data_IF_653186018526
#
_entry.id   IF_653186018526
#
_cell.length_a   1.000
_cell.length_b   1.000
_cell.length_c   1.000
_cell.angle_alpha   90.00
_cell.angle_beta   90.00
_cell.angle_gamma   90.00
#
_symmetry.space_group_name_H-M   'P 1'
#
loop_
_entity.id
_entity.type
_entity.pdbx_description
1 polymer ?
#
# COMPACT_ATOMS: atom_id res chain seq x y z
N UNK A 1 -0.91 32.94 32.94
CA UNK A 1 0.47 32.73 32.04
C UNK A 1 0.65 32.16 31.60
N UNK A 2 1.25 32.67 29.97
CA UNK A 2 0.82 32.23 28.97
C UNK A 2 1.92 31.86 28.78
N UNK A 3 2.74 29.92 28.64
CA UNK A 3 3.94 29.51 27.99
C UNK A 3 4.74 30.10 26.88
N UNK A 4 6.09 30.48 26.40
CA UNK A 4 6.81 31.07 25.65
C UNK A 4 5.91 29.64 24.60
N UNK A 5 6.07 30.28 22.45
CA UNK A 5 5.04 29.27 21.45
C UNK A 5 6.42 29.40 21.34
N UNK A 6 7.08 28.02 20.87
CA UNK A 6 7.84 27.07 20.42
C UNK A 6 7.95 27.97 18.59
N UNK A 7 9.32 28.53 18.47
CA UNK A 7 9.64 29.20 17.40
C UNK A 7 9.67 27.73 16.62
N UNK A 8 9.48 27.64 14.96
CA UNK A 8 9.43 26.56 14.23
C UNK A 8 10.73 26.46 13.78
N UNK A 9 11.26 25.20 13.62
CA UNK A 9 12.69 24.57 13.26
C UNK A 9 12.99 25.15 11.88
N UNK A 10 14.24 25.49 12.07
CA UNK A 10 15.01 25.84 9.84
C UNK A 10 14.65 24.81 9.49
N UNK A 11 13.67 24.42 8.49
CA UNK A 11 13.24 23.52 7.44
C UNK A 11 14.75 23.79 6.63
N UNK A 12 15.05 22.29 5.61
CA UNK A 12 16.19 22.00 4.84
C UNK A 12 15.50 22.40 3.66
N UNK A 13 16.17 22.87 2.63
CA UNK A 13 15.64 23.48 0.83
C UNK A 13 14.31 21.89 0.49
N UNK A 14 14.96 20.92 0.12
CA UNK A 14 14.27 19.91 -0.28
C UNK A 14 12.57 19.19 0.91
N UNK A 15 13.07 19.79 2.11
CA UNK A 15 11.59 19.49 2.83
C UNK A 15 10.51 20.44 2.43
N UNK A 16 11.31 21.63 1.96
CA UNK A 16 10.50 23.24 2.15
C UNK A 16 9.82 22.68 0.61
N UNK A 17 10.54 21.95 -0.13
CA UNK A 17 9.90 22.12 -1.80
C UNK A 17 8.77 20.66 -1.72
N UNK A 18 9.52 19.82 -0.84
CA UNK A 18 8.15 18.81 -0.94
C UNK A 18 6.53 19.45 0.10
N UNK A 19 6.92 20.10 1.05
CA UNK A 19 5.74 20.68 1.33
C UNK A 19 4.80 21.76 0.43
N UNK A 20 5.66 22.44 -0.55
CA UNK A 20 5.03 23.37 -1.52
C UNK A 20 4.75 22.63 -2.47
N UNK A 21 5.04 21.86 -2.88
CA UNK A 21 4.67 21.09 -3.77
C UNK A 21 3.40 20.25 -3.47
N UNK A 22 2.97 19.23 -2.09
CA UNK A 22 2.02 18.80 -1.38
C UNK A 22 0.92 20.00 -1.58
N UNK A 23 1.11 21.08 -0.89
CA UNK A 23 0.51 22.46 -0.98
C UNK A 23 0.07 22.18 -2.16
N UNK A 24 0.97 22.84 -3.02
CA UNK A 24 0.11 22.61 -4.52
C UNK A 24 -0.61 21.64 -5.24
N UNK A 25 -0.41 20.61 -4.79
CA UNK A 25 -0.95 19.49 -4.99
C UNK A 25 -2.58 19.26 -4.20
N UNK A 26 -2.83 20.28 -3.29
CA UNK A 26 -3.95 20.14 -2.64
C UNK A 26 -4.61 20.99 -2.84
N UNK A 27 -4.27 22.60 -3.44
CA UNK A 27 -4.94 23.55 -4.01
C UNK A 27 -5.19 23.26 -5.31
N UNK A 28 -4.47 22.83 -6.04
CA UNK A 28 -4.99 21.67 -7.47
C UNK A 28 -6.04 21.24 -7.46
N UNK A 29 -5.68 20.34 -6.29
CA UNK A 29 -7.26 19.53 -5.67
C UNK A 29 -8.59 19.91 -5.15
N UNK A 30 -8.51 21.05 -4.92
CA UNK A 30 -9.39 22.20 -4.21
C UNK A 30 -9.86 23.23 -4.66
N UNK A 31 -9.80 23.66 -5.77
CA UNK A 31 -10.82 24.72 -6.58
C UNK A 31 -12.01 24.21 -6.70
N UNK A 32 -12.50 24.47 -5.77
CA UNK A 32 -14.35 24.67 -5.29
C UNK A 32 -14.35 25.03 -4.06
N UNK A 33 -14.93 25.84 -4.09
CA UNK A 33 -15.52 26.81 -2.59
C UNK A 33 -14.70 26.65 -1.51
N UNK A 34 -14.86 28.11 -0.67
CA UNK A 34 -14.87 28.49 0.67
C UNK A 34 -15.92 28.19 1.17
N UNK A 35 -16.35 27.01 1.88
CA UNK A 35 -17.76 26.80 2.93
C UNK A 35 -17.50 27.21 4.44
N UNK A 36 -17.37 28.30 4.33
CA UNK A 36 -18.13 29.18 5.78
C UNK A 36 -19.14 28.65 6.52
N UNK A 37 -19.46 27.48 6.49
CA UNK A 37 -20.93 26.74 7.35
C UNK A 37 -20.30 25.73 8.25
N UNK A 38 -20.80 25.53 9.51
CA UNK A 38 -20.14 24.91 10.75
C UNK A 38 -21.16 24.25 10.80
N UNK A 39 -21.71 23.35 9.90
CA UNK A 39 -22.47 22.06 9.36
C UNK A 39 -21.44 20.77 9.22
N UNK A 40 -21.65 19.83 10.52
CA UNK A 40 -20.98 18.77 10.26
C UNK A 40 -21.14 17.76 9.45
N UNK A 41 -20.15 17.27 8.73
CA UNK A 41 -20.26 16.99 7.73
C UNK A 41 -20.82 15.46 7.71
N UNK A 42 -22.40 15.10 6.89
CA UNK A 42 -21.89 13.70 7.48
C UNK A 42 -21.09 12.56 6.31
N UNK A 43 -21.35 11.86 6.95
CA UNK A 43 -20.04 10.16 6.20
C UNK A 43 -20.79 10.24 5.28
N UNK A 44 -19.72 10.83 3.99
CA UNK A 44 -20.41 10.34 2.57
C UNK A 44 -19.69 8.64 2.44
N UNK A 45 -21.02 7.55 2.55
CA UNK A 45 -20.55 6.06 2.25
C UNK A 45 -20.10 6.58 0.93
N UNK A 46 -18.73 5.70 0.80
CA UNK A 46 -17.98 5.58 0.04
C UNK A 46 -18.75 4.41 -1.45
N UNK A 47 -19.88 5.13 -2.16
CA UNK A 47 -19.67 4.67 -3.61
C UNK A 47 -18.60 4.83 -4.22
N UNK A 48 -18.13 2.97 -4.59
CA UNK A 48 -17.49 2.73 -6.00
C UNK A 48 -16.58 3.50 -6.27
N UNK A 49 -15.18 3.43 -5.89
CA UNK A 49 -14.10 2.72 -6.25
C UNK A 49 -14.10 3.12 -7.99
N UNK A 50 -13.57 4.77 -8.49
CA UNK A 50 -13.77 5.00 -9.40
C UNK A 50 -13.73 3.96 -10.57
N UNK A 51 -14.76 4.07 -11.66
CA UNK A 51 -14.69 3.52 -13.14
C UNK A 51 -13.93 4.33 -14.20
N UNK A 52 -13.02 3.99 -14.06
CA UNK A 52 -11.80 4.71 -15.42
C UNK A 52 -11.84 3.83 -16.00
N UNK A 53 -12.46 3.96 -17.16
CA UNK A 53 -12.38 3.46 -18.30
C UNK A 53 -13.83 2.93 -18.91
N UNK A 54 -14.71 3.96 -18.90
CA UNK A 54 -16.42 3.67 -19.64
C UNK A 54 -16.46 5.08 -19.81
N UNK A 55 -16.02 5.99 -20.19
CA UNK A 55 -16.55 7.09 -21.17
C UNK A 55 -17.12 6.34 -22.46
N UNK A 56 -18.62 5.94 -22.39
CA UNK A 56 -18.60 5.68 -22.82
C UNK A 56 -19.66 6.67 -23.76
N UNK A 57 -18.65 7.18 -25.22
CA UNK A 57 -18.99 8.07 -25.89
C UNK A 57 -20.38 7.31 -26.34
N UNK A 58 -21.53 7.44 -26.20
CA UNK A 58 -22.76 6.67 -26.34
C UNK A 58 -22.72 8.03 -27.48
N UNK A 59 -21.94 8.16 -28.62
CA UNK A 59 -22.20 8.62 -30.05
C UNK A 59 -23.68 8.02 -30.71
N UNK A 60 -24.62 7.78 -29.64
CA UNK A 60 -26.12 7.63 -30.69
C UNK A 60 -26.25 9.01 -31.17
N UNK A 61 -25.49 9.88 -31.85
CA UNK A 61 -25.52 10.52 -32.50
C UNK A 61 -25.54 11.28 -34.09
N UNK A 62 -26.54 10.19 -34.87
CA UNK A 62 -26.56 9.65 -36.50
C UNK A 62 -28.00 9.36 -36.50
N UNK A 63 -29.28 9.79 -36.30
CA UNK A 63 -30.38 9.92 -36.75
C UNK A 63 -30.89 10.80 -37.37
N UNK A 64 -30.03 11.38 -38.23
CA UNK A 64 -30.71 13.06 -38.66
C UNK A 64 -30.45 12.42 -40.33
N UNK A 65 -31.99 12.63 -40.97
CA UNK A 65 -31.84 12.51 -42.26
C UNK A 65 -31.02 13.45 -42.97
N UNK A 66 -30.59 12.69 -44.39
CA UNK A 66 -30.82 13.33 -45.88
C UNK A 66 -30.92 12.41 -46.59
N UNK A 67 -32.15 12.09 -47.40
CA UNK A 67 -32.17 11.80 -49.04
C UNK A 67 -30.63 12.27 -49.29
N UNK A 68 -29.77 11.41 -50.44
CA UNK A 68 -28.59 11.63 -51.50
C UNK A 68 -28.37 10.43 -52.11
N UNK A 69 -28.57 9.73 -53.01
CA UNK A 69 -27.85 8.84 -54.31
C UNK A 69 -26.65 8.68 -53.74
N UNK A 70 -25.72 7.59 -53.63
CA UNK A 70 -24.31 7.18 -53.31
C UNK A 70 -23.70 5.61 -52.68
N UNK A 71 -24.54 5.01 -54.01
CA UNK A 71 -24.74 3.80 -53.85
C UNK A 71 -23.59 2.23 -53.07
N UNK A 72 -21.96 3.59 -52.78
CA UNK A 72 -21.44 2.40 -52.46
C UNK A 72 -20.51 3.13 -51.06
N UNK A 73 -20.92 4.58 -50.53
CA UNK A 73 -19.96 4.95 -49.65
C UNK A 73 -20.17 4.21 -48.10
N UNK A 74 -21.82 4.15 -48.29
CA UNK A 74 -22.73 3.51 -47.10
C UNK A 74 -22.18 1.96 -46.50
N UNK A 75 -21.51 1.35 -47.48
CA UNK A 75 -21.32 -0.14 -47.64
C UNK A 75 -20.00 0.42 -46.89
N UNK A 76 -19.09 0.48 -46.60
CA UNK A 76 -17.72 0.66 -45.98
C UNK A 76 -18.21 0.96 -44.57
N UNK A 77 -18.54 2.08 -44.83
CA UNK A 77 -18.78 2.65 -43.35
C UNK A 77 -19.63 1.25 -42.21
N UNK A 78 -20.39 0.72 -42.87
CA UNK A 78 -21.43 -0.16 -42.22
C UNK A 78 -20.44 -1.43 -41.54
N UNK A 79 -19.47 -1.99 -43.03
CA UNK A 79 -18.32 -2.42 -42.30
C UNK A 79 -17.36 -2.28 -41.52
N UNK A 80 -16.78 -0.98 -41.36
CA UNK A 80 -16.01 -0.34 -40.46
C UNK A 80 -16.84 -0.16 -38.65
N UNK A 81 -18.51 -0.74 -39.09
CA UNK A 81 -18.96 -0.31 -37.55
C UNK A 81 -19.23 -1.82 -36.90
N UNK A 82 -19.33 -2.48 -37.88
CA UNK A 82 -19.33 -4.05 -38.05
C UNK A 82 -18.35 -4.67 -37.35
N UNK A 83 -16.83 -4.38 -37.79
CA UNK A 83 -15.96 -5.05 -37.44
C UNK A 83 -15.52 -4.29 -36.19
N UNK A 84 -15.48 -2.82 -35.75
CA UNK A 84 -15.36 -2.38 -34.33
C UNK A 84 -16.20 -2.94 -33.20
N UNK A 85 -17.78 -3.27 -33.88
CA UNK A 85 -18.57 -3.56 -32.51
C UNK A 85 -18.17 -5.44 -32.62
N UNK A 86 -17.82 -5.72 -33.72
CA UNK A 86 -16.69 -8.12 -33.60
C UNK A 86 -15.61 -7.52 -32.39
N UNK A 87 -14.76 -6.85 -32.72
CA UNK A 87 -13.40 -6.57 -31.62
C UNK A 87 -14.05 -6.17 -30.78
N UNK A 88 -14.58 -5.36 -30.09
CA UNK A 88 -15.81 -5.24 -28.81
C UNK A 88 -15.88 -6.60 -28.08
N UNK A 89 -16.88 -7.09 -28.60
CA UNK A 89 -17.23 -8.40 -27.84
C UNK A 89 -16.43 -9.71 -28.73
N UNK A 90 -15.59 -9.57 -28.77
CA UNK A 90 -14.11 -10.62 -29.11
C UNK A 90 -13.35 -10.59 -27.27
N UNK A 91 -12.99 -9.03 -27.27
CA UNK A 91 -11.98 -8.91 -26.33
C UNK A 91 -13.25 -8.50 -24.91
N UNK A 92 -14.22 -9.01 -24.90
CA UNK A 92 -15.32 -9.09 -23.97
C UNK A 92 -15.47 -10.10 -23.82
N UNK A 93 -15.03 -11.35 -24.86
CA UNK A 93 -15.23 -12.91 -24.98
C UNK A 93 -14.04 -13.12 -23.91
N UNK A 94 -12.77 -13.04 -24.36
CA UNK A 94 -11.92 -12.90 -24.17
C UNK A 94 -11.43 -13.04 -22.68
N UNK A 95 -12.13 -11.23 -22.04
CA UNK A 95 -11.96 -10.99 -20.84
C UNK A 95 -12.87 -12.02 -19.30
N UNK A 96 -13.87 -12.39 -20.54
CA UNK A 96 -15.15 -13.46 -19.77
C UNK A 96 -13.69 -14.47 -19.18
N UNK A 97 -13.94 -15.09 -20.65
CA UNK A 97 -12.91 -16.57 -20.53
C UNK A 97 -11.78 -16.42 -19.57
N UNK A 98 -11.11 -15.61 -19.89
CA UNK A 98 -10.06 -14.98 -18.75
C UNK A 98 -10.24 -15.18 -17.36
N UNK A 99 -11.54 -14.66 -16.99
CA UNK A 99 -12.18 -14.58 -15.59
C UNK A 99 -12.52 -15.98 -15.15
N UNK A 100 -12.94 -16.41 -15.89
CA UNK A 100 -13.45 -18.02 -16.23
C UNK A 100 -12.62 -18.67 -15.54
N UNK A 101 -11.53 -18.89 -16.42
CA UNK A 101 -10.69 -19.30 -16.05
C UNK A 101 -9.70 -19.13 -14.68
N UNK A 102 -9.75 -17.79 -14.26
CA UNK A 102 -8.99 -17.34 -13.08
C UNK A 102 -9.79 -17.72 -12.06
N UNK A 103 -11.23 -18.48 -11.74
CA UNK A 103 -12.23 -18.91 -10.91
C UNK A 103 -11.48 -19.88 -10.31
N UNK A 104 -11.09 -19.73 -9.16
CA UNK A 104 -10.54 -21.02 -8.28
C UNK A 104 -11.40 -22.61 -8.10
N UNK A 105 -11.15 -23.03 -8.74
CA UNK A 105 -12.09 -24.85 -8.56
C UNK A 105 -12.09 -24.85 -6.78
N UNK A 106 -12.98 -25.15 -5.73
CA UNK A 106 -12.97 -25.21 -4.53
C UNK A 106 -13.21 -26.78 -4.23
N UNK A 107 -12.09 -27.62 -4.25
CA UNK A 107 -12.50 -29.17 -4.48
C UNK A 107 -13.09 -29.13 -2.58
N UNK A 108 -14.97 -29.81 -3.02
CA UNK A 108 -15.66 -30.19 -1.77
C UNK A 108 -15.30 -31.44 -1.81
N UNK A 109 -14.36 -31.63 -0.76
CA UNK A 109 -14.17 -33.32 -0.23
C UNK A 109 -15.51 -33.49 0.12
N UNK A 110 -16.36 -34.46 -0.77
CA UNK A 110 -17.93 -34.98 -0.43
C UNK A 110 -17.09 -36.36 -0.48
N UNK A 111 -16.88 -36.39 1.12
CA UNK A 111 -16.95 -38.33 1.66
C UNK A 111 -17.65 -37.51 2.63
N UNK A 112 -18.79 -38.46 3.03
CA UNK A 112 -19.34 -38.36 4.47
C UNK A 112 -20.11 -36.94 5.01
N UNK A 113 -20.87 -37.07 5.91
CA UNK A 113 -21.58 -36.02 6.86
C UNK A 113 -20.81 -34.47 6.84
N UNK A 114 -20.80 -33.50 6.94
CA UNK A 114 -20.06 -32.19 7.01
C UNK A 114 -19.24 -31.72 8.08
N UNK A 115 -18.10 -31.97 8.51
CA UNK A 115 -17.04 -31.73 9.27
C UNK A 115 -17.17 -30.31 9.86
N UNK A 116 -17.13 -30.39 11.14
CA UNK A 116 -17.27 -28.61 11.97
C UNK A 116 -15.52 -28.23 11.45
N UNK A 117 -15.76 -26.60 11.12
CA UNK A 117 -14.70 -26.29 10.63
C UNK A 117 -14.04 -26.02 12.26
N UNK A 118 -12.09 -25.66 11.67
CA UNK A 118 -11.87 -25.15 12.99
C UNK A 118 -12.21 -23.48 13.57
N UNK A 119 -12.89 -22.96 12.76
CA UNK A 119 -13.47 -21.51 13.17
C UNK A 119 -14.32 -21.63 14.06
N UNK A 120 -14.71 -22.76 13.95
CA UNK A 120 -16.19 -22.89 14.89
C UNK A 120 -15.52 -23.80 16.00
N UNK A 121 -14.77 -25.06 15.86
CA UNK A 121 -13.98 -25.65 17.16
C UNK A 121 -13.50 -24.52 18.64
N UNK A 122 -12.90 -24.02 17.56
CA UNK A 122 -11.77 -22.85 18.48
C UNK A 122 -12.64 -21.71 18.82
N UNK A 123 -13.76 -21.05 18.13
CA UNK A 123 -14.03 -20.04 18.27
C UNK A 123 -13.62 -18.84 19.04
N UNK A 124 -12.37 -18.56 18.33
CA UNK A 124 -11.46 -17.56 18.61
C UNK A 124 -11.56 -16.34 18.06
N UNK A 125 -12.82 -15.92 17.36
CA UNK A 125 -13.18 -14.62 17.19
C UNK A 125 -12.04 -14.08 15.85
N UNK A 126 -12.35 -12.58 16.36
CA UNK A 126 -11.60 -11.54 15.49
C UNK A 126 -10.37 -10.96 16.25
N UNK A 127 -9.37 -12.39 16.85
CA UNK A 127 -8.07 -11.57 18.06
C UNK A 127 -7.08 -11.09 16.64
N UNK A 128 -6.31 -9.94 16.88
CA UNK A 128 -5.39 -9.51 16.09
C UNK A 128 -3.69 -10.64 16.33
N UNK A 129 -3.26 -10.32 15.06
CA UNK A 129 -2.07 -11.12 14.66
C UNK A 129 -0.96 -10.80 15.92
N UNK A 130 -1.11 -11.89 16.19
CA UNK A 130 0.11 -12.18 17.47
C UNK A 130 1.26 -12.81 16.34
N UNK A 131 2.54 -12.25 16.74
CA UNK A 131 4.44 -12.99 16.27
C UNK A 131 4.18 -14.32 16.89
N UNK A 132 4.71 -14.92 16.40
CA UNK A 132 5.41 -16.39 16.22
C UNK A 132 6.16 -16.95 17.68
N UNK A 133 7.18 -15.88 18.27
CA UNK A 133 7.73 -15.69 19.11
C UNK A 133 6.95 -15.56 20.28
N UNK A 134 5.82 -14.86 20.48
CA UNK A 134 4.59 -15.11 21.58
C UNK A 134 4.45 -16.17 21.94
N UNK A 135 3.85 -17.30 21.54
CA UNK A 135 3.28 -18.44 21.46
C UNK A 135 4.49 -18.96 22.19
N UNK A 136 5.33 -19.57 22.71
CA UNK A 136 6.61 -19.58 23.05
C UNK A 136 7.56 -19.02 24.09
N UNK A 137 6.86 -18.44 25.82
CA UNK A 137 7.38 -17.66 26.62
C UNK A 137 9.23 -17.68 26.75
N UNK A 138 9.67 -19.29 26.35
CA UNK A 138 10.98 -19.21 26.41
C UNK A 138 11.75 -18.86 25.24
N UNK A 139 11.20 -18.64 24.29
CA UNK A 139 11.64 -18.07 22.96
C UNK A 139 11.81 -16.88 22.61
N UNK A 140 10.50 -16.07 23.56
CA UNK A 140 10.44 -14.57 23.43
C UNK A 140 11.33 -14.10 24.71
N UNK A 141 11.79 -14.78 25.49
CA UNK A 141 12.45 -14.59 26.82
C UNK A 141 14.13 -14.41 25.99
N UNK A 142 14.51 -15.52 25.05
CA UNK A 142 15.74 -15.49 25.02
C UNK A 142 15.61 -14.85 23.88
N UNK A 143 15.14 -14.26 22.87
CA UNK A 143 15.20 -13.14 21.77
C UNK A 143 15.29 -11.95 22.68
N UNK A 144 14.77 -11.68 23.55
CA UNK A 144 14.63 -10.46 24.39
C UNK A 144 15.96 -10.03 25.10
N UNK A 145 16.25 -11.10 25.61
CA UNK A 145 18.07 -11.31 26.07
C UNK A 145 19.27 -11.17 24.82
N UNK A 146 19.02 -11.58 23.56
CA UNK A 146 19.77 -11.45 22.97
C UNK A 146 19.98 -10.16 22.20
N UNK A 147 18.43 -9.60 21.55
CA UNK A 147 18.63 -8.20 21.87
C UNK A 147 19.18 -6.90 22.46
N UNK A 148 18.77 -7.39 23.89
CA UNK A 148 19.72 -6.58 25.29
C UNK A 148 21.20 -6.82 25.26
N UNK A 149 21.24 -7.74 25.08
CA UNK A 149 23.15 -8.29 25.14
C UNK A 149 23.45 -7.47 23.88
N UNK A 150 23.16 -7.16 22.68
CA UNK A 150 23.09 -6.52 21.36
C UNK A 150 23.54 -5.11 21.53
N UNK A 151 22.43 -4.39 22.35
CA UNK A 151 21.81 -3.04 22.97
C UNK A 151 23.15 -2.87 23.84
N UNK A 152 23.43 -3.63 25.06
CA UNK A 152 24.03 -3.57 25.80
C UNK A 152 25.60 -2.77 25.13
N UNK A 153 26.43 -3.78 24.21
CA UNK A 153 27.33 -3.88 23.39
C UNK A 153 27.29 -2.37 22.62
N UNK A 154 26.25 -1.97 22.47
CA UNK A 154 26.21 -0.41 21.66
C UNK A 154 26.34 1.12 22.54
N UNK A 155 25.95 0.48 23.75
CA UNK A 155 25.79 1.84 24.91
C UNK A 155 27.54 1.48 25.37
N UNK A 156 27.95 0.63 25.98
CA UNK A 156 29.02 0.14 26.73
C UNK A 156 29.82 -1.00 25.69
N UNK A 157 31.51 -0.30 26.47
CA UNK A 157 32.04 -1.83 25.75
C UNK A 157 32.08 -2.52 26.49
N UNK A 158 31.86 -3.72 26.50
CA UNK A 158 31.50 -5.08 26.39
C UNK A 158 33.09 -6.59 26.62
N UNK A 159 33.31 -6.44 27.44
CA UNK A 159 34.53 -7.63 26.72
C UNK A 159 34.10 -8.50 26.36
N UNK A 160 34.64 -8.99 25.29
CA UNK A 160 34.02 -10.25 24.72
C UNK A 160 35.18 -11.47 24.84
N UNK A 161 36.32 -11.63 24.72
CA UNK A 161 37.29 -12.72 24.45
C UNK A 161 38.93 -11.79 24.35
N UNK A 162 39.67 -12.18 25.05
CA UNK A 162 40.82 -11.37 24.97
C UNK A 162 41.52 -11.78 23.90
N UNK A 163 42.56 -10.87 23.50
CA UNK A 163 43.95 -11.09 22.57
C UNK A 163 44.04 -12.46 21.76
N UNK A 164 44.45 -13.10 23.22
CA UNK A 164 45.04 -14.52 23.46
C UNK A 164 44.36 -15.59 22.87
N UNK A 165 43.05 -15.81 22.77
CA UNK A 165 42.24 -16.16 22.23
C UNK A 165 41.53 -16.28 20.46
N UNK A 166 42.52 -15.57 19.76
CA UNK A 166 41.78 -14.78 18.38
C UNK A 166 43.20 -14.51 17.68
N UNK A 167 44.50 -14.81 18.46
CA UNK A 167 45.49 -14.81 17.49
C UNK A 167 46.45 -13.45 17.28
N UNK A 168 47.33 -13.06 16.80
CA UNK A 168 48.46 -11.82 16.83
C UNK A 168 47.41 -10.90 16.58
N UNK A 169 47.74 -9.63 17.32
CA UNK A 169 46.92 -8.11 17.21
C UNK A 169 47.24 -7.66 16.01
N UNK A 170 46.22 -7.71 15.46
CA UNK A 170 46.13 -6.94 14.06
C UNK A 170 45.82 -5.42 14.53
N UNK A 171 45.60 -4.66 15.38
CA UNK A 171 45.58 -3.47 15.57
C UNK A 171 43.46 -2.98 15.55
N UNK A 172 43.05 -2.25 15.95
CA UNK A 172 41.26 -1.78 15.93
C UNK A 172 41.25 -1.71 15.09
N UNK A 173 40.08 -2.45 14.67
CA UNK A 173 39.45 -2.89 13.43
C UNK A 173 38.67 -1.95 13.56
N UNK A 174 38.09 -1.00 14.22
CA UNK A 174 37.20 -0.30 14.20
C UNK A 174 37.63 1.40 14.37
N UNK A 175 38.56 1.39 13.67
CA UNK A 175 39.37 2.40 14.23
C UNK A 175 39.89 3.21 15.68
N UNK A 176 40.49 3.95 15.61
CA UNK A 176 40.81 4.77 16.95
C UNK A 176 40.72 6.49 16.76
N UNK A 177 39.93 6.91 17.88
CA UNK A 177 39.30 8.34 18.22
C UNK A 177 40.14 8.92 19.25
N UNK A 178 40.42 10.18 18.83
CA UNK A 178 40.67 11.11 20.10
C UNK A 178 39.87 11.47 21.14
N UNK A 179 38.57 10.78 21.35
CA UNK A 179 37.64 11.34 21.90
C UNK A 179 37.81 10.86 23.71
N UNK A 180 38.29 11.59 24.72
CA UNK A 180 38.41 11.41 25.54
C UNK A 180 37.11 10.78 26.88
N UNK A 181 37.16 9.52 26.85
CA UNK A 181 36.12 8.75 27.97
C UNK A 181 35.79 8.56 29.46
N UNK A 182 37.21 8.81 29.94
CA UNK A 182 37.02 8.61 31.22
C UNK A 182 36.23 10.02 31.97
N UNK A 183 35.75 8.96 33.19
CA UNK A 183 35.21 9.88 34.20
C UNK A 183 35.94 10.84 35.06
N UNK A 184 35.53 11.82 34.61
CA UNK A 184 36.48 13.03 35.65
C UNK A 184 35.97 12.92 37.17
N UNK A 185 36.79 12.99 38.48
CA UNK A 185 36.44 12.86 39.22
C UNK A 185 36.32 14.40 40.35
#
# INVERSE_FOLDING_TARGET
MGGDDDLPYRERARQREERLAREAARRSRGQGGADLDDAEPEARVSEKKRRRDDADDDDDGGESGSGGDGGEENGYYELVHRASKAKKEKKKAEYEAAKAAARPEFEDSADGPRALTRAILKNKGLTPQRSKSVRNPRVKKRQRFEKAKKKMASQKAVYKDGVGNKGVYEGEKSGISKVIKSVRL
#
